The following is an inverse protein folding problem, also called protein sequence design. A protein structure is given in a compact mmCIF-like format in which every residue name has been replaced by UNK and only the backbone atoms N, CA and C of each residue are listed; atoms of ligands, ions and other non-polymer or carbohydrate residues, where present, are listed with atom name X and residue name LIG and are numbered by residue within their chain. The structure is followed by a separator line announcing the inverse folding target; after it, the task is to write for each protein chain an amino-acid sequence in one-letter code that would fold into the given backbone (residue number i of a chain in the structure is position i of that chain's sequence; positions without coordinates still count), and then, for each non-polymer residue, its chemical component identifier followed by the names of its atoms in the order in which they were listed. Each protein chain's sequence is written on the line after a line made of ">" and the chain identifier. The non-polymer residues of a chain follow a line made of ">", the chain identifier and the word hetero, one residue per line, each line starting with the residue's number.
data_IF_710190458033
#
_entry.id   IF_710190458033
#
_cell.length_a   1.000
_cell.length_b   1.000
_cell.length_c   1.000
_cell.angle_alpha   90.00
_cell.angle_beta   90.00
_cell.angle_gamma   90.00
#
_symmetry.space_group_name_H-M   'P 1'
#
loop_
_entity.id
_entity.type
_entity.pdbx_description
1 polymer ?
#
# COMPACT_ATOMS: atom_id res chain seq x y z
N UNK A 1 -24.59 -2.40 23.46
CA UNK A 1 -23.76 -2.15 22.52
C UNK A 1 -24.28 -0.35 22.04
N UNK A 2 -24.46 0.35 23.51
CA UNK A 2 -24.86 1.65 23.26
C UNK A 2 -24.15 2.49 24.45
N UNK A 3 -23.47 3.33 23.62
CA UNK A 3 -22.52 4.40 23.96
C UNK A 3 -21.32 4.69 22.83
N UNK A 4 -20.93 5.99 22.94
CA UNK A 4 -19.74 6.08 21.89
C UNK A 4 -18.70 5.36 21.80
N UNK A 5 -18.34 4.59 20.91
CA UNK A 5 -17.45 3.44 20.46
C UNK A 5 -16.88 4.42 19.52
N UNK A 6 -15.20 4.76 20.56
CA UNK A 6 -13.88 5.07 19.61
C UNK A 6 -13.25 3.70 19.27
N UNK A 7 -11.99 3.98 18.37
CA UNK A 7 -11.62 2.44 17.26
C UNK A 7 -11.09 1.95 18.33
N UNK A 8 -10.64 2.25 19.29
CA UNK A 8 -9.95 0.87 20.44
C UNK A 8 -11.08 0.16 20.83
N UNK A 9 -12.26 1.02 21.38
CA UNK A 9 -12.98 0.18 22.15
C UNK A 9 -14.09 -0.90 21.05
N UNK A 10 -14.06 -0.52 19.95
CA UNK A 10 -14.49 -0.97 19.09
C UNK A 10 -13.62 -1.98 18.92
N UNK A 11 -12.35 -2.18 18.80
CA UNK A 11 -11.02 -3.32 18.45
C UNK A 11 -11.39 -4.28 20.20
N UNK A 12 -11.63 -3.96 20.94
CA UNK A 12 -11.98 -4.50 22.64
C UNK A 12 -13.30 -5.25 22.13
N UNK A 13 -14.20 -5.03 21.73
CA UNK A 13 -15.69 -5.60 21.62
C UNK A 13 -15.72 -6.39 20.52
N UNK A 14 -15.26 -6.11 19.04
CA UNK A 14 -15.57 -6.69 17.89
C UNK A 14 -14.39 -7.22 17.23
N UNK A 15 -13.26 -6.93 17.84
CA UNK A 15 -12.48 -7.51 17.18
C UNK A 15 -11.70 -8.94 18.28
N UNK A 16 -10.28 -9.58 17.72
CA UNK A 16 -9.85 -10.49 18.15
C UNK A 16 -8.44 -10.83 18.54
N UNK A 17 -7.85 -11.28 18.87
CA UNK A 17 -6.17 -11.32 19.34
C UNK A 17 -5.41 -11.19 18.19
N UNK A 18 -5.86 -11.55 16.94
CA UNK A 18 -4.81 -11.37 15.91
C UNK A 18 -4.95 -9.78 15.06
N UNK A 19 -6.20 -9.57 15.33
CA UNK A 19 -6.79 -8.25 14.98
C UNK A 19 -5.69 -7.18 15.55
N UNK A 20 -6.02 -7.27 17.20
CA UNK A 20 -5.21 -6.51 17.68
C UNK A 20 -3.57 -6.36 17.86
N UNK A 21 -2.68 -7.99 17.66
CA UNK A 21 -1.73 -8.06 17.18
C UNK A 21 -1.34 -7.19 15.91
N UNK A 22 -2.05 -7.12 14.74
CA UNK A 22 -1.76 -6.65 13.83
C UNK A 22 -1.80 -5.24 13.80
N UNK A 23 -3.15 -4.51 14.05
CA UNK A 23 -3.29 -2.79 14.76
C UNK A 23 -1.94 -2.26 15.26
N UNK A 24 -1.85 -3.26 16.74
CA UNK A 24 -0.44 -2.50 17.33
C UNK A 24 0.75 -2.80 16.77
N UNK A 25 1.12 -3.73 15.74
CA UNK A 25 2.04 -3.70 14.77
C UNK A 25 2.07 -3.22 13.79
N UNK A 26 1.23 -2.59 12.84
CA UNK A 26 0.95 -0.93 12.20
C UNK A 26 1.54 -0.06 12.77
N UNK A 27 0.92 0.51 13.95
CA UNK A 27 1.36 1.41 14.81
C UNK A 27 2.51 1.79 15.09
N UNK A 28 3.57 0.29 15.61
CA UNK A 28 4.82 0.53 15.76
C UNK A 28 5.56 0.47 14.28
N UNK A 29 5.14 -0.13 12.98
CA UNK A 29 5.57 0.13 12.27
C UNK A 29 5.64 1.96 11.92
N UNK A 30 4.73 2.49 11.79
CA UNK A 30 4.31 3.58 11.61
C UNK A 30 5.83 4.32 12.36
N UNK A 31 5.39 4.23 13.42
CA UNK A 31 6.19 5.34 14.59
C UNK A 31 7.53 5.15 14.67
N UNK A 32 8.13 3.79 13.77
CA UNK A 32 9.57 3.58 13.39
C UNK A 32 9.86 3.95 11.71
N UNK A 33 9.32 4.43 11.16
CA UNK A 33 9.28 5.04 9.90
C UNK A 33 9.33 3.52 9.26
N UNK A 34 8.56 2.74 9.04
CA UNK A 34 8.80 1.16 8.50
C UNK A 34 7.16 1.02 7.72
N UNK A 35 7.11 0.60 6.63
CA UNK A 35 5.91 0.48 5.92
C UNK A 35 5.14 -1.04 6.46
N UNK A 36 4.07 -1.00 6.22
CA UNK A 36 3.06 -1.88 6.56
C UNK A 36 2.93 -1.89 5.36
N UNK A 37 3.01 -3.98 4.59
CA UNK A 37 2.52 -4.61 3.34
C UNK A 37 1.15 -5.30 3.96
N UNK A 38 -0.06 -4.46 3.28
CA UNK A 38 -1.51 -5.61 3.70
C UNK A 38 -1.49 -5.97 2.99
N UNK A 39 -1.87 -7.45 3.54
CA UNK A 39 -2.29 -8.48 2.90
C UNK A 39 -3.60 -8.61 1.70
N UNK A 40 -4.36 -9.25 2.88
CA UNK A 40 -6.26 -9.36 2.47
C UNK A 40 -7.28 -9.11 3.42
N UNK A 41 -8.38 -9.31 3.52
CA UNK A 41 -8.91 -8.74 4.67
C UNK A 41 -8.77 -8.31 6.08
N UNK A 42 -8.16 -9.19 6.77
CA UNK A 42 -7.34 -9.27 8.05
C UNK A 42 -6.52 -8.13 8.27
N UNK A 43 -5.31 -8.29 7.79
CA UNK A 43 -4.23 -7.29 7.27
C UNK A 43 -4.81 -6.10 7.59
N UNK A 44 -5.41 -5.93 6.37
CA UNK A 44 -6.43 -4.16 5.89
C UNK A 44 -7.30 -3.39 6.56
N UNK A 45 -8.12 -4.68 7.65
CA UNK A 45 -8.77 -4.55 8.79
C UNK A 45 -8.11 -4.05 9.96
N UNK A 46 -7.17 -4.63 10.34
CA UNK A 46 -6.25 -3.81 11.57
C UNK A 46 -5.56 -2.64 11.14
N UNK A 47 -5.28 -2.40 9.66
CA UNK A 47 -4.24 -1.54 9.39
C UNK A 47 -5.75 -0.20 9.85
N UNK A 48 -7.21 -0.59 8.84
CA UNK A 48 -7.71 0.85 9.01
C UNK A 48 -7.87 0.80 10.87
N UNK A 49 -8.04 0.07 11.28
CA UNK A 49 -8.18 0.68 12.98
C UNK A 49 -6.78 0.85 13.46
N UNK A 50 -5.86 0.74 13.08
CA UNK A 50 -4.41 1.53 13.36
C UNK A 50 -5.02 3.12 12.94
N UNK A 51 -5.13 3.27 11.84
CA UNK A 51 -5.73 4.48 11.00
C UNK A 51 -6.75 5.05 11.51
N UNK A 52 -7.49 4.77 11.82
CA UNK A 52 -8.81 5.17 12.98
C UNK A 52 -8.41 5.67 14.41
N UNK A 53 -7.26 4.76 15.02
CA UNK A 53 -6.74 5.25 16.44
C UNK A 53 -5.34 6.21 16.12
N UNK A 54 -4.74 6.06 14.89
CA UNK A 54 -3.42 6.91 14.63
C UNK A 54 -3.82 7.77 12.90
N UNK A 55 -4.07 8.45 12.92
CA UNK A 55 -4.70 9.02 11.34
C UNK A 55 -3.07 9.29 10.68
N UNK A 56 -1.84 9.53 11.70
CA UNK A 56 -0.63 9.56 10.55
C UNK A 56 0.16 8.44 10.24
N UNK A 57 -0.54 7.02 10.78
CA UNK A 57 -0.09 5.98 10.06
C UNK A 57 -0.22 5.88 8.89
N UNK A 58 -1.22 6.66 8.29
CA UNK A 58 -1.64 6.41 6.79
C UNK A 58 -0.48 6.43 5.69
N UNK A 59 0.61 7.32 5.55
CA UNK A 59 1.69 6.93 4.91
C UNK A 59 2.96 6.36 4.74
N UNK A 60 2.46 4.75 5.99
CA UNK A 60 3.29 3.92 5.98
C UNK A 60 2.44 2.83 5.81
N UNK A 61 1.14 2.90 4.94
CA UNK A 61 0.10 1.78 4.63
C UNK A 61 0.65 1.48 3.04
N UNK A 62 0.72 0.35 2.67
CA UNK A 62 0.84 -0.13 0.95
C UNK A 62 0.07 -1.29 1.11
N UNK A 63 -0.75 -1.55 -0.07
CA UNK A 63 -1.54 -2.84 -0.26
C UNK A 63 -0.48 -3.71 -1.49
N UNK A 64 -0.53 -4.64 -0.57
CA UNK A 64 -0.29 -5.90 -1.85
C UNK A 64 -0.68 -6.33 -2.33
N UNK A 65 -1.79 -6.82 -1.92
CA UNK A 65 -2.64 -7.16 -3.58
C UNK A 65 -4.37 -6.43 -3.13
N UNK A 66 -4.97 -7.25 -4.21
CA UNK A 66 -6.51 -6.73 -4.07
C UNK A 66 -6.74 -9.16 -3.91
N UNK A 67 -7.69 -8.58 -3.14
CA UNK A 67 -8.55 -9.77 -2.48
C UNK A 67 -10.13 -10.05 -3.49
N UNK A 68 -10.78 -10.63 -3.96
CA UNK A 68 -11.90 -10.94 -4.70
C UNK A 68 -12.82 -10.63 -3.83
N UNK A 69 -12.60 -10.62 -2.42
CA UNK A 69 -13.48 -10.12 -1.30
C UNK A 69 -13.91 -9.11 -0.80
N UNK A 70 -15.30 -8.52 -1.29
CA UNK A 70 -15.90 -7.74 -1.13
C UNK A 70 -15.51 -6.65 -0.38
N UNK A 71 -15.23 -6.87 1.11
CA UNK A 71 -14.55 -6.16 2.34
C UNK A 71 -13.40 -5.75 2.05
N UNK A 72 -12.76 -6.17 1.29
CA UNK A 72 -11.17 -5.84 1.11
C UNK A 72 -10.98 -4.82 0.35
N UNK A 73 -11.54 -4.93 -0.57
CA UNK A 73 -12.42 -3.62 -1.61
C UNK A 73 -12.56 -1.97 -0.97
N UNK A 74 -13.79 -2.66 -0.26
CA UNK A 74 -14.02 -1.19 1.06
C UNK A 74 -13.22 -0.50 1.95
N UNK A 75 -12.23 -1.48 2.22
CA UNK A 75 -11.16 -1.11 3.49
C UNK A 75 -10.03 -0.47 2.10
N UNK A 76 -9.88 -1.46 1.23
CA UNK A 76 -8.71 -0.51 0.26
C UNK A 76 -9.65 1.10 0.05
N UNK A 77 -10.87 0.95 -0.45
CA UNK A 77 -10.89 2.26 -0.92
C UNK A 77 -11.40 3.28 0.61
N UNK A 78 -11.36 2.84 1.96
CA UNK A 78 -11.85 3.48 2.97
C UNK A 78 -10.23 4.09 3.09
N UNK A 79 -9.31 3.44 3.24
CA UNK A 79 -7.52 3.43 3.20
C UNK A 79 -7.53 4.40 2.11
N UNK A 80 -7.78 4.80 0.75
CA UNK A 80 -7.30 5.10 -0.39
C UNK A 80 -5.91 4.27 -0.55
N UNK A 81 -5.85 3.37 -0.47
CA UNK A 81 -5.28 2.35 -0.85
C UNK A 81 -4.99 1.81 -2.33
N UNK A 82 -3.86 1.93 -3.16
CA UNK A 82 -3.85 1.17 -4.57
C UNK A 82 -3.02 -0.06 -4.70
N UNK A 83 -3.85 -0.83 -4.53
CA UNK A 83 -2.90 -2.38 -4.48
C UNK A 83 -1.72 -2.70 -5.84
N UNK A 84 -0.69 -3.38 -5.21
CA UNK A 84 0.21 -3.78 -5.89
C UNK A 84 -0.15 -4.87 -7.00
N UNK A 85 -0.73 -5.90 -6.52
CA UNK A 85 -0.91 -6.77 -7.43
C UNK A 85 -2.59 -7.01 -7.66
N UNK A 86 -2.90 -7.73 -8.76
CA UNK A 86 -4.45 -8.49 -8.69
C UNK A 86 -4.24 -9.50 -9.13
N UNK A 87 -4.41 -10.04 -8.93
CA UNK A 87 -4.51 -11.81 -9.18
C UNK A 87 -5.69 -12.82 -8.48
N UNK A 88 -6.51 -12.16 -8.34
CA UNK A 88 -7.50 -12.93 -7.30
C UNK A 88 -7.10 -13.52 -6.26
N UNK A 89 -5.86 -13.45 -5.49
CA UNK A 89 -5.56 -14.32 -4.35
C UNK A 89 -6.40 -14.06 -3.19
N UNK A 90 -6.84 -14.83 -2.34
CA UNK A 90 -7.73 -14.98 -1.53
C UNK A 90 -7.32 -16.25 -0.44
N UNK A 91 -5.80 -16.59 -0.26
CA UNK A 91 -5.05 -17.60 0.98
C UNK A 91 -5.08 -17.31 1.95
N UNK A 92 -5.09 -15.65 2.24
CA UNK A 92 -4.25 -14.98 3.37
C UNK A 92 -3.04 -15.35 4.17
N UNK A 93 -2.67 -15.38 4.90
CA UNK A 93 -1.56 -15.74 5.78
C UNK A 93 0.07 -15.00 4.98
N UNK A 94 -0.21 -13.42 4.68
CA UNK A 94 0.61 -12.90 4.31
C UNK A 94 0.83 -13.24 2.93
N UNK A 95 0.60 -14.27 1.78
CA UNK A 95 0.98 -15.08 0.68
C UNK A 95 0.82 -13.60 -0.51
N UNK A 96 -0.55 -12.60 -0.32
CA UNK A 96 0.04 -11.83 -1.55
C UNK A 96 0.82 -10.43 -0.99
N UNK A 97 0.66 -10.21 0.36
CA UNK A 97 1.62 -9.22 0.54
C UNK A 97 3.13 -9.68 0.09
N UNK A 98 3.47 -11.09 0.67
CA UNK A 98 4.94 -12.06 0.01
C UNK A 98 5.47 -11.51 -1.34
N UNK A 99 3.87 -12.09 -2.00
CA UNK A 99 4.02 -11.63 -3.54
C UNK A 99 4.13 -10.28 -3.94
N UNK A 100 3.91 -9.55 -3.48
CA UNK A 100 4.06 -7.54 -3.41
C UNK A 100 5.40 -7.33 -2.96
N UNK A 101 5.73 -8.33 -1.31
CA UNK A 101 7.07 -7.79 -1.52
C UNK A 101 8.33 -7.74 -2.90
N UNK A 102 7.90 -9.28 -3.61
CA UNK A 102 9.49 -9.37 -4.46
C UNK A 102 9.15 -8.18 -5.36
N UNK A 103 7.96 -7.43 -5.99
CA UNK A 103 8.13 -6.33 -6.57
C UNK A 103 8.48 -5.30 -5.91
N UNK A 104 8.73 -4.87 -5.05
CA UNK A 104 9.46 -3.76 -4.24
C UNK A 104 10.44 -3.71 -4.52
N UNK A 105 10.80 -5.42 -3.98
CA UNK A 105 12.68 -5.62 -3.52
C UNK A 105 13.12 -5.44 -5.38
N UNK A 106 12.57 -5.82 -6.15
CA UNK A 106 12.97 -5.55 -7.37
C UNK A 106 13.02 -4.33 -8.18
N UNK A 107 11.73 -3.82 -7.53
CA UNK A 107 11.92 -1.94 -7.87
C UNK A 107 13.20 -1.31 -7.79
N UNK A 108 13.25 -1.54 -6.17
CA UNK A 108 14.71 -0.88 -5.54
C UNK A 108 15.93 -1.46 -6.00
N UNK A 109 16.15 -2.84 -6.32
CA UNK A 109 17.05 -2.91 -7.03
C UNK A 109 17.30 -2.37 -8.37
N UNK A 110 16.58 -2.04 -9.42
CA UNK A 110 15.91 -1.67 -10.62
C UNK A 110 16.30 0.12 -10.56
N UNK A 111 15.65 0.72 -9.71
CA UNK A 111 16.11 2.00 -9.42
C UNK A 111 17.69 1.99 -8.41
N UNK A 112 18.11 1.16 -7.75
CA UNK A 112 19.94 1.31 -7.16
C UNK A 112 20.76 1.28 -8.38
N UNK A 113 20.55 -0.22 -9.27
CA UNK A 113 21.08 -0.25 -10.67
C UNK A 113 21.21 -0.43 -11.64
N UNK A 114 20.13 0.29 -12.28
CA UNK A 114 19.91 0.75 -13.66
C UNK A 114 21.07 2.15 -14.18
N UNK A 115 21.89 1.83 -15.06
CA UNK A 115 22.50 2.94 -15.63
C UNK A 115 21.20 4.16 -16.17
N UNK A 116 21.85 5.81 -15.46
CA UNK A 116 21.71 6.22 -16.32
C UNK A 116 21.66 6.78 -18.11
N UNK A 117 21.13 7.57 -18.58
CA UNK A 117 20.96 7.77 -19.89
C UNK A 117 22.77 7.89 -20.62
N UNK A 118 23.41 8.94 -19.42
CA UNK A 118 24.55 9.03 -19.82
C UNK A 118 25.62 7.83 -19.57
N UNK A 119 25.19 7.04 -18.70
CA UNK A 119 26.23 5.90 -18.39
C UNK A 119 25.81 5.19 -19.75
N UNK A 120 24.77 5.06 -19.92
CA UNK A 120 23.86 3.77 -21.19
C UNK A 120 24.48 4.44 -22.53
N UNK A 121 25.01 5.39 -22.63
CA UNK A 121 25.38 5.79 -23.72
C UNK A 121 24.11 6.49 -24.90
N UNK A 122 23.08 6.73 -24.21
CA UNK A 122 21.72 7.11 -24.68
C UNK A 122 21.79 8.30 -25.42
N UNK A 123 21.98 8.96 -26.80
CA UNK A 123 21.55 9.90 -27.49
C UNK A 123 21.04 10.67 -26.99
N UNK A 124 20.53 11.79 -27.44
CA UNK A 124 19.73 12.83 -27.19
C UNK A 124 18.71 12.61 -25.41
N UNK A 125 19.17 12.84 -24.66
CA UNK A 125 18.81 12.49 -23.15
C UNK A 125 18.59 14.09 -22.87
N UNK A 126 19.83 15.26 -22.46
CA UNK A 126 19.48 15.99 -22.46
C UNK A 126 18.89 17.36 -23.54
N UNK A 127 18.39 16.86 -24.30
CA UNK A 127 17.89 17.62 -25.56
C UNK A 127 16.05 17.68 -24.77
N UNK A 128 15.83 19.07 -24.99
CA UNK A 128 14.52 19.36 -24.09
C UNK A 128 13.61 19.15 -25.29
N UNK A 129 12.37 18.69 -25.17
CA UNK A 129 11.15 18.34 -25.91
C UNK A 129 11.09 19.39 -26.88
N UNK A 130 11.38 18.85 -28.48
CA UNK A 130 11.16 20.20 -29.28
C UNK A 130 9.62 20.77 -29.05
N UNK A 131 9.81 21.93 -28.71
CA UNK A 131 8.06 22.11 -29.36
C UNK A 131 8.04 22.36 -30.33
N UNK A 132 7.09 21.08 -31.07
CA UNK A 132 6.14 21.21 -32.14
C UNK A 132 5.16 22.29 -32.33
N UNK A 133 5.45 23.16 -33.07
CA UNK A 133 4.26 24.22 -33.74
C UNK A 133 3.22 23.70 -34.14
N UNK A 134 2.04 22.98 -33.63
CA UNK A 134 1.28 22.96 -34.32
C UNK A 134 0.61 23.82 -35.53
N UNK A 135 1.37 23.48 -36.69
CA UNK A 135 0.59 24.10 -38.09
C UNK A 135 -0.59 24.03 -37.97
N UNK A 136 -1.64 24.98 -37.68
CA UNK A 136 -2.74 25.46 -38.08
C UNK A 136 -2.80 25.40 -39.55
N UNK A 137 -3.06 24.32 -40.02
CA UNK A 137 -3.16 24.55 -41.71
C UNK A 137 -4.80 24.27 -41.72
N UNK A 138 -5.81 25.18 -42.61
CA UNK A 138 -6.86 25.62 -42.78
C UNK A 138 -8.08 24.88 -42.71
#
# INVERSE_FOLDING_TARGET
>A
LHGPVDARDALRRLGGGELAVLCGLTLGAAEHGVGYLCDGVIATAAAAMAHAIEPSVRPWLLAGHRSPEPAHTALLEHLALDPILSLGMRLGEASGATAALAILQLAAATHAGMATFAEAGVAGADEPPATGERSAAP
#
